data_IF_781302143617
#
_entry.id   IF_781302143617
#
_cell.length_a   1.000
_cell.length_b   1.000
_cell.length_c   1.000
_cell.angle_alpha   90.00
_cell.angle_beta   90.00
_cell.angle_gamma   90.00
#
_symmetry.space_group_name_H-M   'P 1'
#
loop_
_entity.id
_entity.type
_entity.pdbx_description
1 polymer ?
#
# COMPACT_ATOMS: atom_id res chain seq x y z
N UNK A 1 -11.11 14.04 1.88
CA UNK A 1 -11.79 12.55 2.08
C UNK A 1 -10.18 11.82 1.38
N UNK A 2 -9.78 10.83 2.36
CA UNK A 2 -8.46 10.22 2.20
C UNK A 2 -8.31 8.82 2.32
N UNK A 3 -9.59 8.21 2.73
CA UNK A 3 -9.67 6.33 3.12
C UNK A 3 -10.75 6.07 2.41
N UNK A 4 -11.09 6.36 0.62
CA UNK A 4 -12.28 5.94 -0.16
C UNK A 4 -11.75 4.95 -0.85
N UNK A 5 -10.50 4.49 -1.33
CA UNK A 5 -10.28 3.37 -1.45
C UNK A 5 -10.32 2.48 -0.53
N UNK A 6 -11.11 1.26 -0.34
CA UNK A 6 -11.57 0.48 0.71
C UNK A 6 -10.17 0.11 0.95
N UNK A 7 -10.25 0.58 2.40
CA UNK A 7 -8.50 0.44 2.65
C UNK A 7 -7.96 -0.70 3.04
N UNK A 8 -6.95 -0.69 1.89
CA UNK A 8 -6.07 -2.23 1.54
C UNK A 8 -5.30 -2.20 3.47
N UNK A 9 -5.34 -1.91 4.70
CA UNK A 9 -5.52 -1.68 5.67
C UNK A 9 -6.38 -2.18 6.80
N UNK A 10 -7.82 -2.07 6.44
CA UNK A 10 -9.19 -2.50 6.62
C UNK A 10 -8.85 -4.52 6.30
N UNK A 11 -8.87 -4.62 5.06
CA UNK A 11 -8.71 -5.86 4.65
C UNK A 11 -7.52 -6.79 4.90
N UNK A 12 -6.14 -6.14 5.18
CA UNK A 12 -5.04 -6.90 5.85
C UNK A 12 -5.29 -7.35 7.50
N UNK A 13 -5.95 -6.18 8.12
CA UNK A 13 -6.13 -6.16 10.08
C UNK A 13 -7.79 -6.72 9.76
N UNK A 14 -8.32 -6.47 9.02
CA UNK A 14 -10.00 -6.66 9.70
C UNK A 14 -10.72 -7.64 8.50
N UNK A 15 -10.35 -8.27 7.55
CA UNK A 15 -10.83 -9.16 6.61
C UNK A 15 -11.72 -9.81 7.57
N UNK A 16 -12.82 -10.19 8.18
CA UNK A 16 -12.93 -11.40 8.66
C UNK A 16 -13.39 -12.32 7.64
N UNK A 17 -13.45 -12.58 6.39
CA UNK A 17 -13.26 -13.22 5.57
C UNK A 17 -12.41 -12.55 4.56
N UNK A 18 -10.88 -13.04 5.07
CA UNK A 18 -9.84 -13.06 3.46
C UNK A 18 -10.60 -14.43 3.11
N UNK A 19 -11.50 -14.62 1.72
CA UNK A 19 -11.66 -15.46 1.10
C UNK A 19 -10.47 -16.56 1.10
N UNK A 20 -10.00 -17.79 1.45
CA UNK A 20 -9.15 -18.73 1.48
C UNK A 20 -8.02 -18.68 -0.10
N UNK A 21 -9.15 -18.42 -1.09
CA UNK A 21 -9.04 -18.54 -2.32
C UNK A 21 -7.69 -16.98 -2.60
N UNK A 22 -7.87 -15.89 -2.29
CA UNK A 22 -6.98 -14.58 -2.28
C UNK A 22 -5.96 -15.31 -1.69
N UNK A 23 -5.69 -15.60 -0.71
CA UNK A 23 -4.56 -16.15 -0.01
C UNK A 23 -3.75 -17.39 -0.25
N UNK A 24 -4.62 -18.28 -1.00
CA UNK A 24 -3.62 -19.23 -2.06
C UNK A 24 -3.08 -18.72 -3.36
N UNK A 25 -4.14 -17.47 -3.54
CA UNK A 25 -4.03 -16.77 -5.08
C UNK A 25 -2.52 -16.32 -4.94
N UNK A 26 -2.36 -14.93 -3.20
CA UNK A 26 -1.12 -14.70 -3.22
C UNK A 26 -0.09 -15.57 -2.99
N UNK A 27 0.07 -16.44 -2.22
CA UNK A 27 1.04 -17.51 -1.98
C UNK A 27 1.55 -18.37 -3.67
N UNK A 28 0.60 -18.40 -4.21
CA UNK A 28 0.99 -18.91 -5.44
C UNK A 28 1.64 -18.09 -6.26
N UNK A 29 1.67 -16.59 -6.24
CA UNK A 29 2.53 -15.56 -6.97
C UNK A 29 3.78 -15.92 -6.12
N UNK A 30 3.91 -15.21 -4.50
CA UNK A 30 5.29 -15.52 -3.77
C UNK A 30 5.35 -16.91 -4.17
N UNK A 31 5.14 -18.02 -4.29
CA UNK A 31 6.25 -19.27 -4.82
C UNK A 31 6.86 -19.55 -5.88
N UNK A 32 6.15 -18.53 -7.16
CA UNK A 32 6.88 -18.42 -8.29
C UNK A 32 8.34 -17.49 -8.26
N UNK A 33 8.59 -16.50 -6.97
CA UNK A 33 9.39 -15.84 -6.87
C UNK A 33 10.68 -16.23 -6.75
N UNK A 34 11.81 -15.76 -6.77
CA UNK A 34 13.07 -16.04 -6.30
C UNK A 34 13.56 -15.63 -5.34
N UNK A 35 14.26 -16.20 -4.26
CA UNK A 35 14.12 -15.64 -3.01
C UNK A 35 14.67 -14.18 -3.19
N UNK A 36 15.84 -14.25 -3.36
CA UNK A 36 16.34 -12.79 -4.17
C UNK A 36 15.13 -11.32 -4.58
N UNK A 37 14.25 -11.68 -4.91
CA UNK A 37 13.22 -11.33 -5.68
C UNK A 37 12.28 -10.87 -4.46
N UNK A 38 11.89 -11.53 -3.24
CA UNK A 38 10.97 -11.49 -2.54
C UNK A 38 11.91 -10.64 -1.54
N UNK A 39 12.91 -10.65 -1.26
CA UNK A 39 13.82 -9.58 -0.54
C UNK A 39 14.35 -7.89 -0.77
N UNK A 40 14.09 -8.09 -2.42
CA UNK A 40 14.37 -6.69 -2.81
C UNK A 40 13.02 -6.28 -3.92
N UNK A 41 12.29 -5.84 -3.34
CA UNK A 41 11.42 -5.22 -3.96
C UNK A 41 11.47 -4.53 -5.17
N UNK A 42 12.85 -3.97 -5.44
CA UNK A 42 13.36 -2.78 -6.83
C UNK A 42 13.81 -4.10 -7.84
N UNK A 43 13.57 -5.27 -7.72
CA UNK A 43 13.91 -6.68 -8.80
C UNK A 43 13.12 -6.76 -9.06
N UNK A 44 11.78 -6.71 -8.55
CA UNK A 44 10.52 -6.67 -9.35
C UNK A 44 10.02 -5.83 -10.84
N UNK A 45 10.99 -5.79 -11.45
CA UNK A 45 10.94 -4.75 -12.98
C UNK A 45 9.71 -5.51 -13.68
N UNK A 46 9.41 -4.92 -14.12
CA UNK A 46 8.13 -5.22 -15.22
C UNK A 46 8.35 -6.98 -16.29
N UNK A 47 9.59 -6.81 -16.65
CA UNK A 47 9.86 -8.39 -17.38
C UNK A 47 9.28 -9.33 -16.32
N UNK A 48 10.39 -9.35 -14.76
CA UNK A 48 9.75 -10.42 -14.37
C UNK A 48 8.34 -10.59 -13.69
N UNK A 49 7.76 -9.67 -13.32
CA UNK A 49 6.48 -9.10 -13.42
C UNK A 49 5.15 -10.10 -14.14
N UNK A 50 5.81 -9.94 -15.24
CA UNK A 50 5.18 -11.04 -16.53
C UNK A 50 5.58 -12.41 -16.75
N UNK A 51 6.58 -12.90 -16.42
CA UNK A 51 6.88 -14.04 -16.28
C UNK A 51 6.05 -14.83 -14.52
N UNK A 52 6.39 -14.03 -14.23
CA UNK A 52 5.59 -14.74 -12.92
C UNK A 52 3.82 -14.60 -13.51
N UNK A 53 3.46 -13.93 -13.87
CA UNK A 53 2.03 -13.72 -14.59
C UNK A 53 1.98 -15.22 -15.66
N UNK A 54 2.82 -15.78 -15.98
CA UNK A 54 2.55 -16.75 -17.10
C UNK A 54 3.01 -17.96 -16.63
N UNK A 55 4.23 -17.92 -15.43
CA UNK A 55 3.88 -19.13 -14.88
C UNK A 55 2.88 -19.62 -13.73
N UNK A 56 2.51 -18.65 -13.10
CA UNK A 56 1.37 -18.20 -11.86
C UNK A 56 -0.34 -18.29 -12.43
N UNK A 57 -0.53 -18.16 -14.07
CA UNK A 57 -2.12 -17.62 -14.45
C UNK A 57 -2.48 -16.91 -13.64
N UNK A 58 -1.98 -15.93 -13.03
CA UNK A 58 -2.67 -14.59 -12.13
C UNK A 58 -2.59 -13.23 -13.52
N UNK A 59 -3.29 -12.66 -12.92
CA UNK A 59 -3.71 -11.50 -13.36
C UNK A 59 -2.53 -10.69 -12.94
N UNK A 60 -2.12 -9.50 -14.14
CA UNK A 60 -0.99 -8.25 -13.49
C UNK A 60 -1.39 -7.51 -12.83
N UNK A 61 -2.30 -7.24 -11.73
CA UNK A 61 -3.36 -6.47 -11.28
C UNK A 61 -3.24 -7.11 -10.41
N UNK A 62 -2.81 -8.77 -9.61
CA UNK A 62 -2.57 -8.97 -8.50
C UNK A 62 -1.90 -9.46 -7.83
N UNK A 63 -0.72 -9.66 -8.52
CA UNK A 63 0.94 -9.53 -8.34
C UNK A 63 0.77 -7.89 -8.00
N UNK A 64 0.33 -6.66 -8.56
CA UNK A 64 0.68 -5.50 -8.46
C UNK A 64 0.38 -5.35 -7.00
N UNK A 65 -1.23 -5.83 -6.27
CA UNK A 65 -1.53 -5.75 -5.45
C UNK A 65 -0.71 -6.21 -4.45
N UNK A 66 -0.20 -7.70 -4.41
CA UNK A 66 0.53 -8.27 -3.52
C UNK A 66 1.95 -7.55 -3.57
N UNK A 67 2.60 -6.91 -4.27
CA UNK A 67 3.45 -6.02 -4.31
C UNK A 67 3.40 -4.29 -3.28
N UNK A 68 1.93 -3.92 -3.59
CA UNK A 68 1.98 -3.07 -2.81
C UNK A 68 1.46 -3.17 -1.58
N UNK A 69 1.05 -4.80 -1.42
CA UNK A 69 0.72 -5.23 0.40
C UNK A 69 1.93 -4.76 0.83
N UNK A 70 2.98 -6.12 0.40
CA UNK A 70 4.01 -6.34 1.02
C UNK A 70 4.97 -4.91 1.29
N UNK A 71 5.13 -4.20 0.39
CA UNK A 71 5.85 -2.34 1.08
C UNK A 71 4.66 -1.57 1.92
N UNK A 72 3.73 -1.95 1.88
CA UNK A 72 2.96 -1.27 2.71
C UNK A 72 3.12 -1.80 4.05
N UNK A 73 3.38 -2.97 4.87
CA UNK A 73 3.80 -3.99 5.58
C UNK A 73 5.00 -3.46 6.03
N UNK A 74 5.85 -3.72 5.25
CA UNK A 74 7.54 -2.91 5.25
C UNK A 74 7.67 -1.84 5.94
N UNK A 75 6.39 -0.67 5.29
CA UNK A 75 6.66 0.70 5.51
C UNK A 75 5.64 0.45 7.03
N UNK A 76 4.75 -0.36 7.75
CA UNK A 76 4.42 -0.44 9.21
C UNK A 76 5.53 -1.03 9.84
N UNK A 77 6.59 -1.65 9.70
CA UNK A 77 6.84 -2.22 10.60
C UNK A 77 8.42 -1.44 10.96
N UNK A 78 8.87 -0.86 10.02
CA UNK A 78 10.11 0.82 10.04
C UNK A 78 8.82 1.19 10.54
N UNK A 79 7.63 1.92 10.59
CA UNK A 79 7.17 2.73 11.39
C UNK A 79 7.34 2.34 13.42
N UNK A 80 6.82 0.88 12.86
CA UNK A 80 6.56 0.93 14.58
C UNK A 80 8.29 0.51 15.20
N UNK A 81 9.33 0.52 14.69
CA UNK A 81 11.36 0.26 14.95
C UNK A 81 11.52 1.49 15.19
N UNK A 82 10.89 2.41 14.49
CA UNK A 82 11.51 3.90 14.74
C UNK A 82 10.84 4.47 15.98
N UNK A 83 9.74 4.08 16.42
CA UNK A 83 8.88 4.09 17.40
C UNK A 83 9.57 4.09 18.75
N UNK A 84 9.88 2.03 18.65
CA UNK A 84 10.22 2.03 19.45
C UNK A 84 11.58 2.69 20.10
N UNK A 85 12.23 2.98 19.09
CA UNK A 85 13.66 3.36 19.17
C UNK A 85 13.48 5.05 20.15
N UNK A 86 12.61 5.95 19.52
CA UNK A 86 12.41 7.20 19.96
C UNK A 86 11.49 6.63 21.83
N UNK A 87 11.95 5.56 22.26
CA UNK A 87 11.00 5.45 23.75
C UNK A 87 9.29 5.89 23.60
N UNK A 88 8.72 6.10 22.07
CA UNK A 88 7.45 5.79 22.23
C UNK A 88 6.58 4.55 22.67
N UNK A 89 5.29 4.88 23.30
CA UNK A 89 4.49 3.66 23.67
C UNK A 89 4.07 3.01 22.86
N UNK A 90 4.57 1.49 22.49
CA UNK A 90 3.91 0.61 21.39
C UNK A 90 2.32 0.24 21.36
N UNK A 91 1.81 0.79 20.14
CA UNK A 91 -0.14 0.44 20.43
C UNK A 91 -0.21 -0.96 20.30
N UNK A 92 -0.88 -1.28 21.73
CA UNK A 92 -1.57 -2.29 21.79
C UNK A 92 -2.68 -3.21 21.27
N UNK A 93 -3.64 -2.63 20.52
CA UNK A 93 -4.30 -3.07 19.73
C UNK A 93 -4.64 -2.46 18.24
N UNK A 94 -5.03 -3.13 17.28
CA UNK A 94 -5.56 -2.30 15.83
C UNK A 94 -6.26 -0.79 15.90
N UNK A 95 -6.62 -0.37 17.01
CA UNK A 95 -7.67 0.65 16.97
C UNK A 95 -6.44 1.93 17.25
N UNK A 96 -5.43 1.81 18.81
CA UNK A 96 -4.99 2.17 18.87
C UNK A 96 -3.60 2.57 17.80
N UNK A 97 -3.64 2.14 16.94
CA UNK A 97 -2.24 1.62 15.80
C UNK A 97 -3.13 2.44 14.60
N UNK A 98 -4.15 2.42 14.42
CA UNK A 98 -4.82 3.00 13.81
C UNK A 98 -5.16 4.91 13.59
N UNK A 99 -5.21 4.82 14.88
CA UNK A 99 -5.31 6.73 15.46
C UNK A 99 -4.29 7.32 15.71
N UNK A 100 -2.90 6.28 15.70
CA UNK A 100 -1.13 6.92 15.69
C UNK A 100 -1.17 7.21 14.16
N UNK A 101 -1.49 6.43 13.58
CA UNK A 101 -1.57 6.57 11.92
C UNK A 101 -2.35 8.15 11.40
N UNK A 102 -3.51 8.03 12.22
CA UNK A 102 -4.25 9.33 11.02
C UNK A 102 -3.67 10.34 11.76
N UNK A 103 -3.26 10.38 13.36
CA UNK A 103 -2.59 11.66 13.67
C UNK A 103 -1.18 12.07 13.01
N UNK A 104 0.04 11.16 13.04
CA UNK A 104 1.09 11.15 12.56
C UNK A 104 0.90 11.29 10.92
N UNK A 105 0.15 10.59 10.19
CA UNK A 105 0.10 10.65 8.55
C UNK A 105 1.69 10.10 8.23
N UNK A 106 1.70 8.93 8.26
CA UNK A 106 2.82 8.19 7.68
C UNK A 106 3.38 8.53 6.46
N UNK A 107 4.34 8.57 5.45
CA UNK A 107 4.05 8.73 4.16
C UNK A 107 3.84 7.50 3.43
N UNK A 108 4.21 6.43 3.74
CA UNK A 108 3.65 5.15 3.29
C UNK A 108 2.08 4.46 3.15
N UNK A 109 1.66 5.61 3.82
CA UNK A 109 0.03 5.46 4.23
C UNK A 109 -0.74 6.49 3.27
N UNK A 110 -0.04 7.70 3.23
CA UNK A 110 -0.63 9.10 3.00
C UNK A 110 1.18 9.32 1.52
N UNK A 111 0.10 9.35 0.04
CA UNK A 111 0.84 9.89 -0.95
C UNK A 111 0.91 11.66 -0.36
N UNK A 112 2.03 12.02 -0.15
CA UNK A 112 1.75 13.32 0.25
C UNK A 112 2.07 14.25 -1.41
N UNK A 113 2.71 13.41 -2.46
CA UNK A 113 3.04 14.05 -3.34
C UNK A 113 1.62 13.86 -4.69
N UNK A 114 0.15 13.66 -4.11
CA UNK A 114 -0.29 13.33 -5.20
C UNK A 114 -1.09 15.30 -4.70
N UNK A 115 -0.15 15.87 -5.88
CA UNK A 115 -1.11 17.10 -6.03
C UNK A 115 -2.38 16.47 -7.07
N UNK A 116 -3.26 18.01 -6.58
CA UNK A 116 -4.38 17.12 -7.14
C UNK A 116 -4.24 17.96 -8.64
N UNK A 117 -3.97 17.44 -9.73
CA UNK A 117 -3.71 17.56 -10.92
C UNK A 117 -5.33 17.72 -11.54
N UNK A 118 -5.20 18.86 -10.97
CA UNK A 118 -6.44 19.82 -11.79
C UNK A 118 -6.99 19.50 -13.34
N UNK A 119 -7.93 19.34 -13.39
CA UNK A 119 -8.25 19.54 -14.61
C UNK A 119 -8.27 20.91 -15.65
N UNK A 120 -7.92 20.93 -16.84
CA UNK A 120 -7.86 22.53 -17.49
C UNK A 120 -8.85 23.42 -17.02
N UNK A 121 -10.42 22.86 -17.05
CA UNK A 121 -11.22 23.63 -16.75
C UNK A 121 -11.40 23.92 -14.81
N UNK A 122 -10.90 23.04 -14.68
CA UNK A 122 -11.14 23.59 -12.77
C UNK A 122 -9.58 24.43 -12.35
N UNK A 123 -8.46 24.46 -13.41
CA UNK A 123 -7.30 25.82 -13.22
C UNK A 123 -8.04 26.82 -13.64
N UNK A 124 -8.43 26.88 -14.93
CA UNK A 124 -9.25 28.33 -15.53
C UNK A 124 -10.54 28.57 -14.28
N UNK A 125 -10.97 28.28 -14.14
CA UNK A 125 -11.95 28.92 -12.99
C UNK A 125 -11.30 29.18 -11.69
N UNK A 126 -10.03 28.61 -10.89
CA UNK A 126 -9.25 28.91 -9.86
C UNK A 126 -8.74 30.42 -10.45
N UNK A 127 -8.49 30.44 -11.46
CA UNK A 127 -7.84 32.06 -12.45
C UNK A 127 -8.32 32.95 -12.14
N UNK A 128 -9.50 32.57 -12.79
CA UNK A 128 -10.50 33.81 -12.82
C UNK A 128 -11.18 34.05 -11.53
N UNK A 129 -11.35 33.31 -10.17
CA UNK A 129 -11.93 33.90 -8.71
C UNK A 129 -10.67 34.21 -8.10
N UNK A 130 -9.30 34.54 -8.34
CA UNK A 130 -8.38 35.24 -7.83
C UNK A 130 -8.05 36.42 -8.08
N UNK A 131 -8.93 37.20 -9.27
CA UNK A 131 -8.77 38.20 -10.05
C UNK A 131 -9.68 38.77 -10.29
N UNK A 132 -10.81 38.53 -9.27
CA UNK A 132 -12.22 39.23 -8.69
C UNK A 132 -12.00 39.38 -6.99
#
# INVERSE_FOLDING_TARGET
MGLKEKSTLKTMFYGEDVEIKVLEGQNKILSAMYDDEKTDPDKLSKPIQKEITEVTQMKMDDIADVMKKYNQLSGFHKFLIKRRERGEPMPENSDELMDIYRYERPSFLFDRNKKTKYSKKERMYMFRAKHT
#
